data_IF_849738324464
#
_entry.id   IF_849738324464
#
_cell.length_a   1.000
_cell.length_b   1.000
_cell.length_c   1.000
_cell.angle_alpha   90.00
_cell.angle_beta   90.00
_cell.angle_gamma   90.00
#
_symmetry.space_group_name_H-M   'P 1'
#
loop_
_entity.id
_entity.type
_entity.pdbx_description
1 polymer ?
#
# COMPACT_ATOMS: atom_id res chain seq x y z
N UNK A 1 -1.45 22.67 -14.55
CA UNK A 1 -1.49 23.75 -13.18
C UNK A 1 0.85 23.85 -12.61
N UNK A 2 0.60 24.94 -12.47
CA UNK A 2 2.21 24.91 -11.46
C UNK A 2 1.86 24.00 -10.44
N UNK A 3 3.48 23.28 -10.15
CA UNK A 3 3.00 22.89 -8.64
C UNK A 3 3.07 23.78 -7.61
N UNK A 4 1.85 23.79 -6.93
CA UNK A 4 2.35 24.96 -5.47
C UNK A 4 2.24 24.01 -3.83
N UNK A 5 2.10 24.84 -3.16
CA UNK A 5 2.62 24.47 -1.67
C UNK A 5 1.32 23.52 -1.08
N UNK A 6 0.31 23.49 -1.96
CA UNK A 6 -1.07 23.00 -1.66
C UNK A 6 -1.14 21.27 -2.42
N UNK A 7 -0.88 21.68 -3.49
CA UNK A 7 -0.27 19.94 -4.32
C UNK A 7 0.94 19.13 -3.86
N UNK A 8 2.19 19.88 -3.28
CA UNK A 8 3.06 19.15 -2.54
C UNK A 8 2.40 18.70 -0.93
N UNK A 9 1.33 18.74 -0.45
CA UNK A 9 0.70 18.64 0.86
C UNK A 9 -0.04 17.78 0.38
N UNK A 10 -1.15 17.21 -0.78
CA UNK A 10 -1.77 16.70 -1.18
C UNK A 10 -1.16 15.04 -1.39
N UNK A 11 -0.15 15.48 -2.40
CA UNK A 11 0.71 14.45 -2.86
C UNK A 11 1.70 13.57 -1.57
N UNK A 12 2.03 14.13 -0.41
CA UNK A 12 2.60 13.95 0.21
C UNK A 12 2.13 13.14 1.27
N UNK A 13 0.83 13.70 2.17
CA UNK A 13 -0.18 12.86 2.30
C UNK A 13 -0.75 11.73 1.91
N UNK A 14 -1.06 11.82 0.24
CA UNK A 14 -1.65 10.56 -0.26
C UNK A 14 -0.16 9.66 -0.69
N UNK A 15 1.23 9.77 -0.53
CA UNK A 15 2.23 9.27 -0.05
C UNK A 15 2.33 8.45 1.15
N UNK A 16 1.94 9.03 2.23
CA UNK A 16 2.03 8.39 3.56
C UNK A 16 1.02 7.64 3.87
N UNK A 17 -0.77 7.93 3.24
CA UNK A 17 -1.41 7.05 3.22
C UNK A 17 -1.37 5.74 2.66
N UNK A 18 -0.60 6.03 1.38
CA UNK A 18 -0.70 4.72 0.83
C UNK A 18 0.89 4.11 1.26
N UNK A 19 1.77 4.43 1.69
CA UNK A 19 2.89 3.87 2.64
C UNK A 19 2.37 3.16 3.99
N UNK A 20 1.53 3.56 4.50
CA UNK A 20 1.05 3.26 5.93
C UNK A 20 -0.48 2.39 5.49
N UNK A 21 -0.87 2.57 4.86
CA UNK A 21 -1.74 0.77 4.52
C UNK A 21 -0.88 -0.13 4.21
N UNK A 22 0.15 -0.02 3.12
CA UNK A 22 0.86 -0.87 2.68
C UNK A 22 1.73 -1.74 4.22
N UNK A 23 1.98 -1.02 5.12
CA UNK A 23 2.57 -1.64 5.95
C UNK A 23 1.62 -2.30 6.95
N UNK A 24 0.41 -1.37 6.98
CA UNK A 24 -0.60 -2.66 8.08
C UNK A 24 -1.01 -3.56 7.49
N UNK A 25 -1.40 -4.06 6.22
CA UNK A 25 -2.02 -4.76 5.28
C UNK A 25 -0.55 -5.82 5.49
N UNK A 26 0.68 -5.83 5.56
CA UNK A 26 1.53 -6.54 5.04
C UNK A 26 1.64 -6.28 6.58
N UNK A 27 1.92 -6.40 7.89
CA UNK A 27 2.23 -6.48 9.00
C UNK A 27 0.70 -7.44 9.04
N UNK A 28 -0.08 -7.32 8.56
CA UNK A 28 -1.51 -8.07 9.58
C UNK A 28 -1.22 -9.49 8.51
N UNK A 29 -0.31 -9.53 7.49
CA UNK A 29 -0.27 -11.01 6.52
C UNK A 29 1.08 -11.47 8.07
N UNK A 30 2.16 -10.90 7.63
CA UNK A 30 3.43 -11.15 8.63
C UNK A 30 2.15 -12.03 10.11
N UNK A 31 1.58 -10.80 11.02
CA UNK A 31 1.01 -11.14 12.10
C UNK A 31 0.21 -12.80 11.68
N UNK A 32 -0.43 -12.93 11.15
CA UNK A 32 -1.23 -13.96 10.81
C UNK A 32 -0.01 -15.37 10.13
N UNK A 33 1.28 -15.36 9.81
CA UNK A 33 2.37 -16.21 9.52
C UNK A 33 2.94 -16.77 10.34
N UNK A 34 3.52 -15.57 11.51
CA UNK A 34 3.95 -15.68 12.52
C UNK A 34 3.62 -16.59 13.80
N UNK A 35 1.95 -15.81 13.70
CA UNK A 35 0.99 -16.36 15.19
C UNK A 35 1.95 -16.83 15.96
N UNK A 36 1.46 -18.97 15.24
CA UNK A 36 2.00 -20.25 16.07
C UNK A 36 3.43 -20.16 16.43
N UNK A 37 4.44 -19.13 15.51
CA UNK A 37 5.41 -19.47 15.83
C UNK A 37 6.30 -18.23 16.98
N UNK A 38 5.40 -17.53 17.52
CA UNK A 38 5.69 -16.60 17.73
C UNK A 38 5.01 -15.89 19.07
N UNK A 39 4.18 -16.78 19.60
CA UNK A 39 3.53 -16.93 20.63
C UNK A 39 4.34 -16.73 22.37
N UNK A 40 5.13 -17.08 22.19
CA UNK A 40 6.05 -17.60 23.51
C UNK A 40 7.68 -16.48 23.71
N UNK A 41 7.96 -15.64 24.57
CA UNK A 41 9.35 -15.11 24.54
C UNK A 41 10.69 -15.80 24.15
N UNK A 42 10.45 -17.00 24.70
CA UNK A 42 11.80 -18.03 24.05
C UNK A 42 11.37 -18.51 22.67
N UNK A 43 10.38 -18.12 21.87
CA UNK A 43 9.86 -18.51 20.35
C UNK A 43 10.99 -18.32 19.73
N UNK A 44 11.59 -19.21 18.61
CA UNK A 44 12.51 -18.24 17.34
C UNK A 44 11.92 -17.10 16.92
N UNK A 45 10.83 -16.84 16.66
CA UNK A 45 10.13 -15.85 16.00
C UNK A 45 9.26 -14.79 16.70
N UNK A 46 9.24 -14.58 17.90
CA UNK A 46 8.98 -13.80 19.24
C UNK A 46 9.48 -12.55 18.35
N UNK A 47 10.50 -11.53 18.65
CA UNK A 47 11.42 -10.98 17.74
C UNK A 47 10.32 -10.88 16.72
N UNK A 48 10.11 -11.06 15.93
CA UNK A 48 9.71 -10.99 14.17
C UNK A 48 8.16 -10.71 14.37
N UNK A 49 7.38 -11.03 15.02
CA UNK A 49 5.74 -11.22 15.56
C UNK A 49 5.79 -9.62 16.10
N UNK A 50 6.48 -9.97 17.27
CA UNK A 50 6.46 -8.28 17.94
C UNK A 50 6.51 -7.06 16.99
N UNK A 51 7.64 -7.78 16.11
CA UNK A 51 7.83 -6.24 15.28
C UNK A 51 7.02 -6.04 13.74
N UNK A 52 6.53 -6.95 13.51
CA UNK A 52 4.98 -7.18 12.87
C UNK A 52 4.01 -6.55 13.92
N UNK A 53 3.60 -6.76 15.11
CA UNK A 53 2.10 -5.84 16.09
C UNK A 53 2.57 -4.31 15.93
N UNK A 54 4.19 -4.35 15.97
CA UNK A 54 4.47 -2.84 15.93
C UNK A 54 4.15 -2.15 14.80
N UNK A 55 4.63 -2.47 14.16
CA UNK A 55 4.61 -2.45 12.99
C UNK A 55 2.87 -2.10 12.33
N UNK A 56 2.46 -2.82 12.72
CA UNK A 56 0.63 -2.96 12.02
C UNK A 56 -0.01 -1.44 13.01
N UNK A 57 0.58 -1.32 14.41
CA UNK A 57 -0.13 -0.29 15.07
C UNK A 57 0.37 0.84 14.84
N UNK A 58 1.65 0.96 14.36
CA UNK A 58 1.84 2.29 14.18
C UNK A 58 1.83 2.78 12.79
N UNK A 59 1.81 1.43 11.92
CA UNK A 59 1.24 1.92 10.64
C UNK A 59 -0.27 2.45 11.05
N UNK A 60 -1.39 1.60 11.37
CA UNK A 60 -2.61 1.99 11.86
C UNK A 60 -2.54 3.98 12.21
N UNK A 61 -1.52 3.90 13.09
CA UNK A 61 -1.82 5.53 13.66
C UNK A 61 -1.37 6.84 12.29
N UNK A 62 -0.68 6.28 11.76
CA UNK A 62 0.23 7.58 10.79
C UNK A 62 -1.26 6.96 9.96
N UNK A 63 -1.49 6.37 9.25
CA UNK A 63 -2.47 6.14 8.51
C UNK A 63 -3.84 6.75 8.72
N UNK A 64 -4.47 6.56 9.95
CA UNK A 64 -5.37 7.37 10.93
C UNK A 64 -5.20 8.77 10.27
N UNK A 65 -4.12 9.05 10.92
CA UNK A 65 -3.14 11.02 10.94
C UNK A 65 -3.15 11.56 9.63
N UNK A 66 -2.62 10.70 8.41
CA UNK A 66 -2.62 10.48 7.39
C UNK A 66 -4.25 11.06 6.14
N UNK A 67 -4.85 9.93 6.53
CA UNK A 67 -6.05 10.42 5.92
C UNK A 67 -6.94 11.09 6.66
N UNK A 68 -7.17 11.99 7.71
CA UNK A 68 -7.32 13.49 8.76
C UNK A 68 -6.66 14.58 7.69
N UNK A 69 -5.47 14.69 7.72
CA UNK A 69 -4.62 15.47 7.21
C UNK A 69 -4.65 15.49 5.63
N UNK A 70 -4.58 14.45 4.74
CA UNK A 70 -5.20 14.43 3.47
C UNK A 70 -6.63 15.14 2.90
N UNK A 71 -7.89 15.24 3.76
CA UNK A 71 -9.12 15.64 4.03
C UNK A 71 -8.62 16.77 3.70
N UNK A 72 -7.93 17.42 5.27
CA UNK A 72 -7.75 19.00 5.21
C UNK A 72 -6.94 19.81 3.98
N UNK A 73 -6.57 19.07 3.56
CA UNK A 73 -5.78 19.66 2.04
C UNK A 73 -6.55 19.46 0.39
N UNK A 74 -7.22 18.34 0.44
CA UNK A 74 -8.81 18.06 -0.36
C UNK A 74 -9.96 19.29 -0.11
N UNK A 75 -9.86 19.73 1.10
CA UNK A 75 -10.77 20.48 1.52
C UNK A 75 -9.90 21.82 0.83
N UNK A 76 -9.18 22.30 1.70
CA UNK A 76 -8.32 23.41 0.96
C UNK A 76 -8.26 23.70 -1.27
N UNK A 77 -8.34 22.62 -1.13
CA UNK A 77 -7.91 22.36 -2.50
C UNK A 77 -9.32 22.41 -3.42
N UNK A 78 -10.45 22.13 -3.05
CA UNK A 78 -11.81 22.06 -3.59
C UNK A 78 -12.51 23.46 -3.20
N UNK A 79 -11.95 24.20 -1.98
CA UNK A 79 -12.70 25.59 -1.98
C UNK A 79 -11.71 26.85 -2.64
N UNK A 80 -10.40 26.31 -2.08
CA UNK A 80 -9.64 27.65 -2.89
C UNK A 80 -9.02 27.97 -1.94
N UNK A 81 -9.06 27.68 -0.66
CA UNK A 81 -9.06 28.30 0.89
C UNK A 81 -7.47 28.11 1.03
N UNK A 82 -7.01 28.79 2.25
CA UNK A 82 -5.48 28.41 2.90
C UNK A 82 -6.09 27.32 3.75
N UNK A 83 -5.24 26.84 4.51
CA UNK A 83 -5.59 25.49 4.89
C UNK A 83 -5.73 25.79 6.50
N UNK A 84 -5.74 27.01 7.04
CA UNK A 84 -6.11 27.43 8.34
C UNK A 84 -7.73 27.57 7.98
N UNK A 85 -8.27 28.30 7.04
CA UNK A 85 -9.75 28.34 6.78
C UNK A 85 -10.10 26.63 5.84
N UNK A 86 -9.97 26.34 5.52
CA UNK A 86 -9.85 24.91 5.21
C UNK A 86 -11.07 23.78 6.55
N UNK A 87 -10.56 24.55 7.54
CA UNK A 87 -10.91 23.51 8.51
C UNK A 87 -12.32 23.79 8.62
N UNK A 88 -13.18 25.30 8.30
CA UNK A 88 -14.33 25.14 8.33
C UNK A 88 -14.92 24.95 7.10
N UNK A 89 -14.16 24.56 6.17
CA UNK A 89 -14.81 23.89 4.84
C UNK A 89 -14.74 22.28 4.66
N UNK A 90 -14.18 21.72 6.24
CA UNK A 90 -14.38 20.36 6.07
C UNK A 90 -15.65 19.51 6.31
N UNK A 91 -16.95 20.63 7.09
CA UNK A 91 -18.11 19.60 7.43
C UNK A 91 -18.66 20.24 5.98
N UNK A 92 -18.79 21.09 5.58
CA UNK A 92 -19.60 20.71 3.95
C UNK A 92 -19.15 19.99 2.84
N UNK A 93 -17.40 19.60 2.74
CA UNK A 93 -17.09 18.58 2.08
C UNK A 93 -17.40 17.29 2.37
N UNK A 94 -17.46 16.93 3.82
CA UNK A 94 -18.25 15.22 4.32
C UNK A 94 -19.40 15.33 4.63
N UNK A 95 -20.65 16.75 4.14
CA UNK A 95 -21.48 16.25 3.83
C UNK A 95 -22.36 16.52 2.74
N UNK A 96 -21.45 17.35 1.34
CA UNK A 96 -22.03 17.71 0.22
C UNK A 96 -21.06 17.30 -0.54
N UNK A 97 -20.11 16.44 -0.58
CA UNK A 97 -19.76 16.16 -1.59
C UNK A 97 -19.26 14.27 -1.79
N UNK A 98 -19.21 13.67 -2.68
CA UNK A 98 -18.91 12.53 -3.21
C UNK A 98 -17.70 11.91 -2.31
N UNK A 99 -16.56 13.06 -2.58
CA UNK A 99 -15.93 12.70 -1.51
C UNK A 99 -16.03 12.43 -0.05
N UNK A 100 -16.27 13.62 0.65
CA UNK A 100 -16.66 13.45 1.98
C UNK A 100 -17.32 11.85 2.38
N UNK A 101 -18.10 11.22 1.49
CA UNK A 101 -18.71 10.75 1.92
C UNK A 101 -17.84 9.01 1.57
N UNK A 102 -17.27 9.10 0.51
CA UNK A 102 -15.94 7.87 0.06
C UNK A 102 -14.66 8.19 0.94
N UNK A 103 -14.62 9.47 1.50
CA UNK A 103 -13.36 9.48 2.47
C UNK A 103 -13.92 8.65 4.02
N UNK A 104 -15.48 9.27 4.40
CA UNK A 104 -15.91 8.71 5.71
C UNK A 104 -15.60 7.26 5.71
N UNK A 105 -16.13 6.39 4.42
CA UNK A 105 -15.97 5.02 4.18
C UNK A 105 -14.23 4.40 5.27
N UNK A 106 -14.06 5.26 4.29
CA UNK A 106 -12.37 4.75 4.24
C UNK A 106 -11.93 5.05 5.61
N UNK A 107 -11.85 6.24 6.19
CA UNK A 107 -11.47 6.81 7.62
C UNK A 107 -12.32 5.64 8.61
N UNK A 108 -13.66 5.49 8.67
CA UNK A 108 -14.23 4.87 9.56
C UNK A 108 -13.56 3.09 9.63
N UNK A 109 -12.89 2.77 7.93
CA UNK A 109 -12.53 1.45 8.31
C UNK A 109 -11.13 1.42 9.01
N UNK A 110 -10.59 2.60 8.16
CA UNK A 110 -9.35 3.25 9.26
C UNK A 110 -9.10 3.31 10.88
N UNK A 111 -10.45 3.44 11.47
CA UNK A 111 -10.45 3.61 12.94
C UNK A 111 -10.93 2.09 13.36
N UNK A 112 -11.54 0.95 12.67
CA UNK A 112 -12.20 0.12 12.85
C UNK A 112 -10.39 -0.62 13.14
N UNK A 113 -9.54 -0.53 11.85
CA UNK A 113 -8.45 -0.99 11.72
C UNK A 113 -7.35 -0.50 13.10
N UNK A 114 -7.28 0.11 13.50
CA UNK A 114 -6.39 1.09 14.19
C UNK A 114 -6.95 0.24 15.59
N UNK A 115 -8.79 0.60 16.15
CA UNK A 115 -8.60 -0.15 17.66
C UNK A 115 -8.61 -2.00 17.57
N UNK A 116 -8.76 -2.79 16.02
CA UNK A 116 -8.29 -3.99 16.08
C UNK A 116 -6.61 -4.15 16.17
N UNK A 117 -5.55 -3.22 16.08
CA UNK A 117 -4.26 -3.37 16.44
C UNK A 117 -4.11 -3.48 17.22
N UNK A 118 -4.84 -2.61 18.23
CA UNK A 118 -4.36 -3.11 19.52
C UNK A 118 -5.33 -4.18 20.58
N UNK A 119 -6.31 -4.37 19.70
CA UNK A 119 -7.20 -5.40 20.65
C UNK A 119 -6.23 -6.69 20.76
N UNK A 120 -7.31 -7.33 21.93
CA UNK A 120 -6.08 -8.81 22.13
C UNK A 120 -6.39 -10.01 20.87
N UNK A 121 -5.35 -10.44 20.51
CA UNK A 121 -5.14 -11.89 19.38
C UNK A 121 -6.49 -12.50 19.77
N UNK A 122 -7.63 -13.05 18.86
CA UNK A 122 -8.55 -13.83 18.39
C UNK A 122 -9.49 -13.63 17.02
N UNK A 123 -9.93 -14.69 16.98
CA UNK A 123 -10.72 -14.89 15.36
C UNK A 123 -11.27 -13.68 15.10
N UNK A 124 -12.32 -13.51 16.07
CA UNK A 124 -13.00 -12.42 16.02
C UNK A 124 -12.27 -10.75 15.79
N UNK A 125 -11.25 -10.54 16.27
CA UNK A 125 -10.38 -9.64 15.88
C UNK A 125 -9.93 -9.60 14.80
N UNK A 126 -9.59 -10.71 14.19
CA UNK A 126 -9.01 -11.19 12.64
C UNK A 126 -9.97 -10.84 11.96
N UNK A 127 -10.88 -10.92 11.64
CA UNK A 127 -11.93 -11.39 11.24
C UNK A 127 -12.35 -9.94 10.63
N UNK A 128 -12.47 -8.76 11.67
CA UNK A 128 -13.14 -7.41 12.30
C UNK A 128 -11.64 -6.61 11.69
N UNK A 129 -10.07 -6.86 11.41
CA UNK A 129 -8.97 -6.50 10.79
C UNK A 129 -9.00 -6.50 9.65
N UNK A 130 -9.22 -7.49 9.07
CA UNK A 130 -9.20 -8.26 7.59
C UNK A 130 -10.62 -7.10 7.05
N UNK A 131 -11.49 -7.17 7.58
CA UNK A 131 -13.16 -6.59 6.71
C UNK A 131 -12.60 -4.71 7.00
N UNK A 132 -12.21 -4.76 7.70
CA UNK A 132 -11.64 -2.99 7.78
C UNK A 132 -10.83 -2.53 7.06
N UNK A 133 -9.55 -3.50 6.30
CA UNK A 133 -8.44 -3.49 5.78
C UNK A 133 -9.34 -3.48 4.40
N UNK A 134 -10.73 -4.09 4.12
CA UNK A 134 -11.26 -3.89 2.40
C UNK A 134 -12.26 -2.67 2.34
N UNK A 135 -12.66 -2.72 3.71
CA UNK A 135 -13.81 -1.33 3.98
C UNK A 135 -12.83 -0.04 3.41
N UNK A 136 -11.51 -0.40 4.29
CA UNK A 136 -11.04 0.99 3.82
C UNK A 136 -10.50 0.72 2.24
N UNK A 137 -10.11 -0.13 1.87
CA UNK A 137 -9.88 -0.14 0.15
C UNK A 137 -10.85 0.45 -0.69
N UNK A 138 -11.86 -0.22 -0.28
CA UNK A 138 -13.39 0.00 -1.21
C UNK A 138 -13.50 1.27 -0.85
N UNK A 139 -13.30 2.02 0.34
CA UNK A 139 -13.55 3.87 0.29
C UNK A 139 -12.79 4.74 -0.24
N UNK A 140 -11.58 4.35 -0.71
CA UNK A 140 -10.16 4.45 -0.92
C UNK A 140 -10.00 5.01 -2.51
N UNK A 141 -10.78 3.77 -2.80
CA UNK A 141 -11.33 3.29 -4.43
C UNK A 141 -12.16 4.75 -4.92
N UNK A 142 -12.80 4.61 -4.08
CA UNK A 142 -14.08 5.83 -4.45
C UNK A 142 -13.68 7.15 -4.14
N UNK A 143 -12.76 7.42 -4.05
CA UNK A 143 -11.89 8.68 -3.72
C UNK A 143 -11.70 9.08 -5.48
N UNK A 144 -11.62 7.97 -5.92
CA UNK A 144 -10.73 8.70 -7.08
C UNK A 144 -12.30 8.38 -8.24
N UNK A 145 -11.97 9.07 -9.81
CA UNK A 145 -12.98 8.68 -10.84
C UNK A 145 -13.76 6.94 -11.00
N UNK A 146 -13.28 6.17 -10.56
CA UNK A 146 -13.57 4.87 -10.41
C UNK A 146 -14.92 4.62 -9.71
N UNK A 147 -15.51 6.10 -9.03
CA UNK A 147 -16.76 6.48 -8.78
C UNK A 147 -18.03 7.03 -9.78
N UNK A 148 -16.79 8.06 -10.29
CA UNK A 148 -17.83 8.09 -11.65
C UNK A 148 -18.76 7.60 -12.09
N UNK A 149 -18.26 6.22 -12.28
CA UNK A 149 -19.35 5.06 -12.93
C UNK A 149 -20.50 4.38 -11.82
N UNK A 150 -20.63 5.04 -10.93
CA UNK A 150 -21.20 4.45 -9.95
C UNK A 150 -20.60 3.58 -8.79
N UNK A 151 -21.40 3.70 -7.59
CA UNK A 151 -20.66 2.81 -6.00
C UNK A 151 -21.02 0.76 -6.19
N UNK A 152 -22.06 0.72 -7.44
CA UNK A 152 -21.83 -0.76 -7.51
C UNK A 152 -21.02 -0.94 -9.24
N UNK A 153 -20.27 0.14 -9.45
CA UNK A 153 -19.64 -0.02 -10.70
C UNK A 153 -18.39 -1.30 -11.07
N UNK A 154 -18.61 -2.23 -12.36
CA UNK A 154 -17.07 -2.90 -12.31
C UNK A 154 -15.78 -2.22 -11.64
N UNK A 155 -16.02 -0.53 -12.45
CA UNK A 155 -14.63 0.21 -12.33
C UNK A 155 -14.40 0.17 -10.88
N UNK A 156 -15.32 0.41 -9.60
CA UNK A 156 -15.18 0.78 -8.29
C UNK A 156 -14.47 -0.60 -7.79
N UNK A 157 -15.00 -1.88 -8.07
CA UNK A 157 -14.42 -3.09 -7.94
C UNK A 157 -12.74 -3.28 -7.97
N UNK A 158 -12.77 -3.44 -9.53
CA UNK A 158 -11.19 -3.09 -10.30
C UNK A 158 -10.40 -2.74 -9.29
N UNK A 159 -11.10 -1.36 -9.13
CA UNK A 159 -9.42 -0.11 -8.44
C UNK A 159 -9.45 -0.83 -7.07
N UNK A 160 -10.93 -0.93 -6.70
CA UNK A 160 -10.42 -1.89 -5.07
C UNK A 160 -9.72 -3.23 -4.71
N UNK A 161 -10.04 -3.91 -5.80
CA UNK A 161 -9.00 -4.50 -6.23
C UNK A 161 -7.46 -4.34 -6.55
N UNK A 162 -7.60 -3.47 -7.00
CA UNK A 162 -5.78 -2.74 -7.57
C UNK A 162 -5.62 -2.53 -6.05
N UNK A 163 -6.32 -1.30 -5.42
CA UNK A 163 -5.81 -1.29 -3.98
C UNK A 163 -5.58 -2.10 -2.75
N UNK A 164 -5.92 -2.81 -2.98
CA UNK A 164 -5.74 -3.95 -2.20
C UNK A 164 -4.36 -5.13 -2.72
N UNK A 165 -4.20 -5.21 -4.20
CA UNK A 165 -3.33 -6.39 -4.63
C UNK A 165 -2.12 -5.18 -4.52
N UNK A 166 -2.13 -4.27 -4.92
CA UNK A 166 -0.76 -3.29 -4.12
C UNK A 166 -0.82 -2.96 -3.03
N UNK A 167 -1.12 -2.98 -2.38
CA UNK A 167 -1.21 -2.95 -1.04
C UNK A 167 -0.54 -4.59 -0.11
N UNK A 168 -1.00 -5.29 -0.83
CA UNK A 168 -0.74 -6.69 -0.23
C UNK A 168 0.88 -7.26 -0.55
N UNK A 169 0.97 -6.56 -1.76
CA UNK A 169 2.38 -7.30 -2.40
C UNK A 169 3.22 -6.20 -2.33
N UNK A 170 2.87 -5.01 -2.39
CA UNK A 170 3.76 -3.66 -1.14
C UNK A 170 3.85 -4.18 -0.39
N UNK A 171 2.97 -4.19 0.80
CA UNK A 171 2.81 -4.49 1.95
C UNK A 171 3.76 -5.32 2.72
N UNK A 172 3.92 -6.65 1.98
CA UNK A 172 4.64 -7.75 2.50
C UNK A 172 6.24 -7.52 2.07
N UNK A 173 6.31 -6.57 1.14
CA UNK A 173 8.04 -6.34 1.05
C UNK A 173 8.19 -5.32 1.64
N UNK A 174 7.32 -3.70 2.19
CA UNK A 174 7.97 -3.18 3.09
C UNK A 174 8.38 -3.50 4.28
N UNK A 175 6.78 -4.33 4.83
CA UNK A 175 7.03 -4.56 6.13
C UNK A 175 8.28 -5.80 6.36
N UNK A 176 8.49 -6.85 5.50
CA UNK A 176 9.41 -7.33 5.54
C UNK A 176 10.73 -7.25 5.32
N UNK A 177 11.15 -6.15 4.20
CA UNK A 177 12.46 -6.02 4.31
C UNK A 177 12.86 -5.11 5.43
N UNK A 178 11.64 -4.45 5.96
CA UNK A 178 12.27 -2.75 6.70
C UNK A 178 12.13 -3.43 7.94
N UNK A 179 11.24 -4.57 8.22
CA UNK A 179 10.76 -4.39 9.52
C UNK A 179 10.69 -5.91 10.30
N UNK A 180 10.26 -6.91 9.53
CA UNK A 180 10.00 -8.49 9.95
C UNK A 180 10.92 -9.25 9.78
N UNK A 181 11.48 -9.20 8.85
CA UNK A 181 12.61 -10.68 8.18
C UNK A 181 13.76 -10.45 8.81
N UNK A 182 14.49 -8.89 9.05
CA UNK A 182 15.28 -8.98 9.60
C UNK A 182 15.37 -9.56 11.25
N UNK A 183 14.45 -9.62 11.85
CA UNK A 183 14.19 -10.14 13.16
C UNK A 183 14.16 -12.03 12.91
N UNK A 184 14.51 -12.35 12.09
CA UNK A 184 14.24 -13.46 11.57
C UNK A 184 16.06 -14.41 11.07
N UNK A 185 16.66 -13.56 11.72
CA UNK A 185 18.42 -13.70 11.03
C UNK A 185 19.22 -14.30 11.74
N UNK A 186 18.63 -14.54 12.35
CA UNK A 186 19.30 -15.86 14.03
C UNK A 186 19.27 -17.21 13.13
N UNK A 187 19.99 -18.17 13.42
CA UNK A 187 20.26 -19.25 13.50
C UNK A 187 19.36 -20.31 13.59
N UNK A 188 18.68 -19.80 14.73
CA UNK A 188 17.42 -20.14 16.10
C UNK A 188 16.27 -20.60 14.78
N UNK A 189 16.12 -19.58 14.18
CA UNK A 189 14.74 -18.89 13.24
C UNK A 189 14.82 -19.46 11.77
N UNK A 190 15.77 -20.24 11.63
CA UNK A 190 16.21 -19.86 10.07
C UNK A 190 15.17 -21.02 8.87
N UNK A 191 14.51 -22.42 9.83
CA UNK A 191 13.45 -22.55 9.05
C UNK A 191 12.04 -22.15 9.47
N UNK A 192 11.91 -20.79 10.06
CA UNK A 192 10.71 -19.66 9.78
C UNK A 192 10.78 -18.93 9.11
N UNK A 193 12.16 -18.54 8.91
CA UNK A 193 12.66 -17.41 7.53
C UNK A 193 12.27 -18.04 6.34
N UNK A 194 12.87 -19.54 5.80
CA UNK A 194 12.51 -20.43 5.09
C UNK A 194 11.13 -20.26 4.47
N UNK A 195 9.95 -21.08 5.51
CA UNK A 195 8.52 -20.86 5.42
C UNK A 195 7.99 -19.13 5.10
N UNK A 196 8.27 -18.37 5.64
CA UNK A 196 7.47 -17.26 5.84
C UNK A 196 8.17 -16.66 4.19
N UNK A 197 9.41 -16.60 3.99
CA UNK A 197 10.20 -16.41 2.35
C UNK A 197 9.40 -16.99 1.35
N UNK A 198 8.74 -18.28 1.83
CA UNK A 198 8.05 -18.50 0.92
C UNK A 198 6.34 -18.39 0.18
N UNK A 199 6.20 -18.09 1.49
CA UNK A 199 4.81 -17.56 1.79
C UNK A 199 4.90 -15.94 1.19
N UNK A 200 5.52 -14.94 1.65
CA UNK A 200 6.21 -13.56 1.11
C UNK A 200 5.97 -13.59 -0.75
N UNK A 201 6.78 -14.97 -1.26
CA UNK A 201 6.97 -15.07 -2.48
C UNK A 201 5.66 -16.06 -3.01
N UNK A 202 4.73 -16.45 -2.55
CA UNK A 202 3.22 -16.86 -3.38
C UNK A 202 2.25 -15.67 -3.04
N UNK A 203 2.58 -14.92 -2.19
CA UNK A 203 1.23 -13.83 -1.83
C UNK A 203 1.81 -12.86 -2.63
N UNK A 204 3.03 -12.65 -2.96
CA UNK A 204 3.71 -11.38 -3.86
C UNK A 204 3.24 -11.90 -5.72
N UNK A 205 3.33 -12.96 -5.78
CA UNK A 205 3.24 -13.56 -7.02
C UNK A 205 1.85 -13.52 -7.48
N UNK A 206 0.88 -14.06 -6.55
CA UNK A 206 -0.30 -13.51 -6.83
C UNK A 206 -0.76 -12.13 -6.90
N UNK A 207 -0.51 -11.56 -6.06
CA UNK A 207 -0.63 -10.17 -5.60
C UNK A 207 -0.15 -9.41 -6.63
N UNK A 208 0.98 -9.62 -7.41
CA UNK A 208 1.07 -9.07 -8.64
C UNK A 208 0.97 -9.21 -9.96
N UNK A 209 0.15 -10.91 -9.95
CA UNK A 209 -0.62 -10.82 -11.39
C UNK A 209 -2.08 -10.04 -11.54
N UNK A 210 -2.66 -9.73 -10.07
CA UNK A 210 -4.11 -8.79 -10.03
C UNK A 210 -3.23 -7.09 -10.23
N UNK A 211 -2.80 -6.82 -9.92
CA UNK A 211 -1.91 -5.69 -9.88
C UNK A 211 -1.56 -5.77 -11.51
N UNK A 212 -1.06 -6.32 -12.33
CA UNK A 212 -0.56 -6.27 -13.82
C UNK A 212 -2.26 -6.34 -14.45
N UNK A 213 -3.01 -7.08 -14.19
CA UNK A 213 -4.21 -7.29 -15.02
C UNK A 213 -4.98 -6.45 -14.52
N UNK A 214 -5.29 -5.42 -13.34
CA UNK A 214 -5.91 -4.35 -12.81
C UNK A 214 -5.31 -3.11 -13.69
N UNK A 215 -3.70 -2.61 -13.62
CA UNK A 215 -3.63 -2.04 -14.08
C UNK A 215 -3.60 -1.66 -16.06
N UNK A 216 -3.51 -2.48 -16.37
CA UNK A 216 -3.83 -2.32 -17.76
C UNK A 216 -5.23 -1.43 -18.06
N UNK A 217 -6.08 -2.36 -17.49
CA UNK A 217 -7.73 -1.56 -17.63
C UNK A 217 -7.63 -0.26 -16.59
N UNK A 218 -6.75 0.42 -15.79
CA UNK A 218 -6.37 1.76 -15.14
C UNK A 218 -5.91 2.58 -16.41
N UNK A 219 -4.72 2.01 -16.83
CA UNK A 219 -4.24 2.76 -18.17
C UNK A 219 -4.94 3.10 -19.40
N UNK A 220 -5.66 2.03 -19.75
CA UNK A 220 -6.55 2.58 -20.65
C UNK A 220 -7.16 3.41 -20.48
N UNK A 221 -8.01 3.75 -19.36
CA UNK A 221 -8.72 4.56 -19.21
C UNK A 221 -8.29 6.03 -18.59
N UNK A 222 -7.19 6.08 -18.20
CA UNK A 222 -6.26 7.29 -18.06
C UNK A 222 -5.67 7.72 -18.97
N UNK A 223 -5.53 6.96 -20.08
CA UNK A 223 -4.97 7.52 -21.27
C UNK A 223 -6.39 7.94 -22.63
N UNK A 224 -7.42 7.26 -22.56
CA UNK A 224 -8.40 7.59 -23.30
C UNK A 224 -8.12 6.55 -24.02
N UNK A 225 -7.77 5.71 -23.88
CA UNK A 225 -6.74 4.76 -25.31
C UNK A 225 -6.23 5.22 -26.16
N UNK A 226 -5.43 6.40 -25.81
CA UNK A 226 -4.41 6.91 -26.68
C UNK A 226 -2.69 6.94 -26.78
N UNK A 227 -1.87 6.51 -27.61
CA UNK A 227 -0.44 6.38 -26.96
C UNK A 227 -0.13 7.83 -26.96
N UNK A 228 -0.20 8.75 -27.83
CA UNK A 228 0.44 9.94 -28.10
C UNK A 228 0.27 10.54 -25.89
N UNK A 229 -1.15 10.16 -25.61
CA UNK A 229 -1.11 10.85 -24.69
C UNK A 229 -0.13 10.13 -23.13
N UNK A 230 0.53 9.33 -23.68
CA UNK A 230 1.60 8.28 -22.89
C UNK A 230 2.90 9.37 -23.04
N UNK A 231 3.00 9.53 -23.63
CA UNK A 231 4.46 10.08 -24.66
C UNK A 231 4.41 12.01 -24.38
N UNK A 232 2.95 12.53 -24.98
CA UNK A 232 3.04 13.38 -25.09
C UNK A 232 2.50 14.61 -23.31
N UNK A 233 2.20 13.45 -22.30
CA UNK A 233 1.54 14.25 -21.21
C UNK A 233 2.59 14.31 -19.77
N UNK A 234 2.11 15.10 -19.08
CA UNK A 234 2.72 15.12 -17.49
C UNK A 234 2.74 13.80 -17.07
N UNK A 235 0.98 13.36 -16.86
CA UNK A 235 0.73 12.26 -16.54
C UNK A 235 1.51 10.83 -17.19
N UNK A 236 1.36 11.09 -18.41
CA UNK A 236 2.31 10.02 -19.24
C UNK A 236 3.44 9.47 -18.67
N UNK A 237 4.32 10.85 -18.32
CA UNK A 237 5.83 10.76 -17.94
C UNK A 237 5.87 10.29 -16.63
N UNK A 238 4.80 10.52 -15.88
CA UNK A 238 5.26 9.89 -14.56
C UNK A 238 4.47 8.78 -14.52
N UNK A 239 3.80 8.38 -15.04
CA UNK A 239 3.10 6.43 -15.59
C UNK A 239 4.29 6.24 -16.12
N UNK A 240 5.39 6.15 -17.16
CA UNK A 240 6.71 5.55 -17.66
C UNK A 240 7.64 5.82 -16.02
N UNK A 241 7.57 6.43 -15.79
CA UNK A 241 8.82 6.17 -14.51
C UNK A 241 8.08 5.47 -13.55
N UNK A 242 6.93 5.85 -13.34
CA UNK A 242 6.50 4.63 -11.73
C UNK A 242 6.37 3.17 -12.62
N UNK A 243 6.33 2.75 -14.10
CA UNK A 243 6.74 1.74 -14.65
C UNK A 243 7.46 0.86 -14.78
N UNK A 244 8.64 1.94 -14.55
CA UNK A 244 10.11 1.33 -14.68
C UNK A 244 10.48 1.17 -13.36
N UNK A 245 10.49 1.86 -12.27
CA UNK A 245 10.02 1.06 -10.80
C UNK A 245 9.80 0.10 -10.44
N UNK A 246 8.47 -0.21 -11.09
CA UNK A 246 7.58 -1.42 -11.26
C UNK A 246 8.28 -3.00 -12.01
N UNK A 247 9.14 -2.35 -13.33
CA UNK A 247 10.03 -3.44 -13.54
C UNK A 247 11.04 -3.80 -12.72
N UNK A 248 11.89 -2.64 -12.10
CA UNK A 248 12.49 -3.08 -11.60
C UNK A 248 12.29 -3.84 -9.81
N UNK A 249 11.40 -3.63 -9.31
CA UNK A 249 11.00 -4.14 -8.44
C UNK A 249 10.74 -5.66 -8.66
N UNK A 250 9.93 -5.82 -9.70
CA UNK A 250 9.66 -7.46 -10.55
C UNK A 250 11.08 -7.73 -10.82
N UNK A 251 12.11 -7.40 -11.52
CA UNK A 251 13.32 -8.01 -11.50
C UNK A 251 13.97 -8.16 -10.21
N UNK A 252 14.01 -7.50 -9.21
CA UNK A 252 14.37 -8.05 -7.56
C UNK A 252 13.88 -8.74 -7.26
N UNK A 253 12.57 -9.14 -7.02
CA UNK A 253 11.41 -10.20 -6.63
C UNK A 253 11.80 -11.58 -7.43
N UNK A 254 11.82 -11.61 -8.80
CA UNK A 254 12.23 -12.59 -9.15
C UNK A 254 13.97 -12.64 -9.33
N UNK A 255 14.19 -12.12 -9.05
CA UNK A 255 15.76 -12.73 -8.53
C UNK A 255 16.14 -13.19 -7.35
N UNK A 256 15.40 -12.72 -6.26
CA UNK A 256 15.06 -13.15 -5.39
C UNK A 256 14.33 -14.45 -4.85
N UNK A 257 13.61 -14.22 -5.66
CA UNK A 257 13.02 -15.82 -5.79
C UNK A 257 13.46 -16.94 -6.50
N UNK A 258 14.02 -16.62 -7.64
CA UNK A 258 14.81 -17.63 -8.87
C UNK A 258 16.18 -18.10 -8.51
N UNK A 259 17.03 -16.80 -7.51
CA UNK A 259 18.53 -17.06 -7.16
C UNK A 259 18.62 -17.12 -5.63
N UNK A 260 18.16 -16.33 -4.93
CA UNK A 260 18.13 -15.97 -3.89
C UNK A 260 17.65 -16.94 -2.48
N UNK A 261 16.49 -17.16 -2.72
CA UNK A 261 15.60 -17.86 -1.75
C UNK A 261 16.45 -19.48 -2.39
N UNK A 262 16.25 -19.93 -3.26
CA UNK A 262 16.92 -21.60 -3.41
C UNK A 262 18.21 -21.72 -2.93
N UNK A 263 19.19 -21.07 -2.65
CA UNK A 263 19.63 -20.56 -2.22
C UNK A 263 20.20 -20.87 -0.34
N UNK A 264 19.41 -19.75 -0.34
CA UNK A 264 18.41 -19.75 1.37
C UNK A 264 18.14 -21.22 1.74
N UNK A 265 17.13 -21.77 1.10
CA UNK A 265 16.75 -23.05 1.52
C UNK A 265 17.68 -24.22 1.33
N UNK A 266 18.68 -24.45 0.41
CA UNK A 266 19.75 -25.39 0.22
C UNK A 266 21.15 -25.57 0.98
N UNK A 267 21.96 -23.87 1.11
CA UNK A 267 22.66 -23.81 2.22
C UNK A 267 22.03 -23.22 4.19
N UNK A 268 21.12 -22.73 3.91
CA UNK A 268 20.67 -22.37 5.64
C UNK A 268 21.50 -21.11 6.33
N UNK A 269 21.93 -20.73 5.45
CA UNK A 269 23.17 -20.11 6.23
C UNK A 269 23.48 -18.49 6.42
N UNK A 270 23.69 -18.36 7.69
CA UNK A 270 23.48 -16.74 7.57
C UNK A 270 23.86 -15.74 6.75
N UNK A 271 24.66 -16.29 5.85
CA UNK A 271 25.23 -15.40 5.20
C UNK A 271 24.27 -15.26 3.52
N UNK A 272 23.31 -16.42 3.66
CA UNK A 272 22.34 -16.76 2.39
C UNK A 272 20.96 -15.81 3.05
N UNK A 273 20.78 -16.04 4.29
CA UNK A 273 19.81 -15.45 4.93
C UNK A 273 19.82 -13.93 4.88
N UNK A 274 20.99 -13.33 5.03
CA UNK A 274 21.41 -11.87 5.06
C UNK A 274 21.48 -11.01 3.56
N UNK A 275 21.57 -11.97 2.69
CA UNK A 275 21.65 -11.70 1.12
C UNK A 275 20.05 -11.83 0.66
N UNK A 276 19.05 -12.85 1.47
CA UNK A 276 17.68 -12.41 1.08
C UNK A 276 16.98 -11.18 1.78
N UNK A 277 17.24 -11.54 3.32
CA UNK A 277 17.16 -9.92 3.69
C UNK A 277 16.97 -8.47 2.89
N UNK A 278 18.54 -8.91 2.47
CA UNK A 278 18.91 -7.77 1.71
C UNK A 278 18.74 -7.24 0.55
N UNK A 279 18.24 -8.00 -0.49
CA UNK A 279 17.56 -7.88 -1.40
C UNK A 279 15.76 -7.18 -1.22
N UNK A 280 14.62 -7.96 -0.52
CA UNK A 280 13.93 -7.54 -0.45
C UNK A 280 14.05 -6.31 0.70
N UNK A 281 14.64 -5.64 0.94
CA UNK A 281 15.35 -4.73 1.90
C UNK A 281 15.46 -3.60 0.61
N UNK A 282 16.01 -3.61 -0.35
CA UNK A 282 16.15 -3.04 -1.30
C UNK A 282 14.74 -2.95 -2.61
N UNK A 283 14.17 -3.92 -2.04
CA UNK A 283 12.94 -4.12 -3.29
C UNK A 283 12.05 -3.04 -2.18
N UNK A 284 12.40 -2.85 -1.59
CA UNK A 284 11.09 -2.15 -0.34
C UNK A 284 11.52 -0.67 -0.51
N UNK A 285 12.38 0.24 -0.50
CA UNK A 285 12.84 1.24 -1.03
C UNK A 285 12.61 1.43 -2.45
N UNK A 286 12.51 0.68 -3.40
CA UNK A 286 12.11 0.84 -4.32
C UNK A 286 10.30 0.89 -4.65
N UNK A 287 9.64 0.03 -4.20
CA UNK A 287 8.29 0.27 -3.46
C UNK A 287 7.87 1.17 -2.94
N UNK A 288 8.58 1.96 -1.74
CA UNK A 288 8.19 2.92 -1.82
C UNK A 288 8.22 4.37 -2.87
N UNK A 289 9.36 3.82 -3.26
CA UNK A 289 8.79 4.90 -4.68
C UNK A 289 7.83 4.95 -5.57
N UNK A 290 7.76 3.39 -5.75
CA UNK A 290 6.58 3.20 -7.14
C UNK A 290 5.30 3.84 -6.01
N UNK A 291 4.92 3.53 -5.06
CA UNK A 291 4.05 4.33 -4.14
C UNK A 291 3.92 5.67 -4.05
N UNK A 292 4.71 6.18 -3.80
CA UNK A 292 4.99 7.53 -4.43
C UNK A 292 4.34 8.30 -5.29
N UNK A 293 4.85 7.92 -6.51
CA UNK A 293 5.02 8.17 -7.61
C UNK A 293 3.41 7.55 -8.17
N UNK A 294 3.03 6.44 -7.42
CA UNK A 294 1.17 6.41 -7.47
C UNK A 294 0.42 8.11 -6.87
N UNK A 295 1.43 8.28 -5.75
CA UNK A 295 0.12 9.43 -4.88
C UNK A 295 0.28 10.54 -6.44
N UNK A 296 1.71 11.12 -6.88
CA UNK A 296 1.74 11.79 -7.83
C UNK A 296 1.18 11.61 -8.92
N UNK A 297 0.88 10.57 -9.49
CA UNK A 297 -0.34 10.66 -10.51
C UNK A 297 -1.76 10.60 -10.65
N UNK A 298 -2.03 10.37 -9.17
CA UNK A 298 -3.01 10.44 -8.64
C UNK A 298 -4.01 11.76 -8.66
N UNK A 299 -2.41 12.82 -8.17
CA UNK A 299 -2.47 14.07 -8.45
C UNK A 299 -2.16 14.81 -10.00
N UNK A 300 -2.30 14.08 -10.67
CA UNK A 300 -1.92 14.57 -11.92
C UNK A 300 -3.01 14.38 -12.69
N UNK A 301 -2.95 15.81 -13.82
CA UNK A 301 -4.11 15.69 -14.41
C UNK A 301 -4.16 14.20 -15.64
N UNK A 302 -5.36 13.79 -15.67
CA UNK A 302 -5.24 12.82 -16.75
C UNK A 302 -5.05 12.60 -18.46
N UNK A 303 -3.99 12.07 -18.76
CA UNK A 303 -3.54 11.86 -20.57
C UNK A 303 -4.73 12.41 -21.02
N UNK A 304 -6.16 12.14 -21.06
CA UNK A 304 -7.00 12.20 -21.91
C UNK A 304 -7.45 13.56 -21.93
N UNK A 305 -7.49 14.92 -20.94
CA UNK A 305 -7.67 15.65 -20.83
C UNK A 305 -7.25 16.86 -22.08
N UNK A 306 -5.64 16.06 -22.63
CA UNK A 306 -5.07 16.93 -23.77
C UNK A 306 -5.68 16.89 -25.23
N UNK A 307 -6.83 16.02 -24.87
CA UNK A 307 -7.56 16.19 -26.53
C UNK A 307 -8.48 16.66 -26.51
N UNK A 308 -9.04 17.31 -25.45
CA UNK A 308 -10.11 18.36 -25.66
C UNK A 308 -9.97 19.57 -25.85
#
# INVERSE_FOLDING_TARGET
MKPDWLWFGQVAMATVVNVAYAFALGSALYGAWLEKDGRSPVAPAYAASLRAQRSLRTAAIVFVIALAMWLLYESASISGERLPAAFDVVPTVLTQTHVGLAWSVAFGGALVLLVSAFAAPGAVRDGVLWLALIVTALGRAALGHAADAGFASAALGIHTLHILSTSAWSGIVVAGGLVVLPALGASTARGILIRTSTQVSNVAMFAVGLVLATSVFNAVRGSGGSVSALTGSSWGHVLLIKTALVVLALAMGAYNRIVVMPLLRRAASTAAARRFVNVIHLEAIVMIGVLALAAVLAHTAPGSVMQG
#
